data_IF_051461269125
#
_entry.id   IF_051461269125
#
_cell.length_a   1.000
_cell.length_b   1.000
_cell.length_c   1.000
_cell.angle_alpha   90.00
_cell.angle_beta   90.00
_cell.angle_gamma   90.00
#
_symmetry.space_group_name_H-M   'P 1'
#
loop_
_entity.id
_entity.type
_entity.pdbx_description
1 polymer ?
#
# COMPACT_ATOMS: atom_id res chain seq x y z
N UNK A 1 20.31 -8.13 -0.84
CA UNK A 1 18.82 -7.39 -1.85
C UNK A 1 18.11 -6.34 -1.21
N UNK A 2 18.47 -5.18 -1.98
CA UNK A 2 17.54 -4.02 -1.07
C UNK A 2 16.46 -4.08 -1.12
N UNK A 3 15.48 -3.98 -0.05
CA UNK A 3 14.43 -3.41 -0.37
C UNK A 3 13.80 -2.51 -1.01
N UNK A 4 13.54 -2.84 -2.18
CA UNK A 4 12.53 -1.38 -3.56
C UNK A 4 12.04 -0.56 -2.16
N UNK A 5 13.01 0.86 -2.37
CA UNK A 5 12.34 2.06 -1.91
C UNK A 5 11.38 2.19 -2.20
N UNK A 6 10.06 2.10 -0.78
CA UNK A 6 8.82 2.83 -1.27
C UNK A 6 9.09 4.35 -1.70
N UNK A 7 8.27 4.67 -2.85
CA UNK A 7 8.59 6.35 -2.98
C UNK A 7 7.40 6.76 -1.94
N UNK A 8 7.54 8.11 -1.87
CA UNK A 8 6.36 9.12 -1.33
C UNK A 8 4.94 8.83 -1.58
N UNK A 9 4.60 8.46 -2.83
CA UNK A 9 3.68 8.60 -3.11
C UNK A 9 3.05 7.48 -3.05
N UNK A 10 4.01 6.61 -3.34
CA UNK A 10 3.20 4.82 -3.01
C UNK A 10 2.95 4.90 -1.32
N UNK A 11 3.45 5.41 -0.48
CA UNK A 11 3.54 5.67 1.43
C UNK A 11 1.89 6.13 1.02
N UNK A 12 1.78 7.46 0.33
CA UNK A 12 0.72 8.33 0.38
C UNK A 12 -0.71 7.23 -0.29
N UNK A 13 -0.49 6.28 -1.00
CA UNK A 13 -1.55 6.18 -1.38
C UNK A 13 -1.66 4.79 -0.27
N UNK A 14 -0.86 3.95 0.28
CA UNK A 14 -0.66 3.10 1.59
C UNK A 14 -1.41 3.68 2.83
N UNK A 15 -1.49 4.78 2.77
CA UNK A 15 -2.18 5.63 3.96
C UNK A 15 -3.49 6.05 3.69
N UNK A 16 -3.54 6.53 2.44
CA UNK A 16 -5.17 6.69 1.56
C UNK A 16 -5.93 5.41 1.92
N UNK A 17 -5.23 4.23 1.88
CA UNK A 17 -5.81 2.43 1.67
C UNK A 17 -6.08 2.07 2.74
N UNK A 18 -5.52 2.48 3.91
CA UNK A 18 -5.71 2.17 5.46
C UNK A 18 -6.42 3.14 5.71
N UNK A 19 -6.89 4.44 5.40
CA UNK A 19 -7.87 5.13 5.56
C UNK A 19 -9.52 5.26 5.28
N UNK A 20 -9.52 4.57 3.88
CA UNK A 20 -10.40 4.43 2.98
C UNK A 20 -10.20 3.58 2.00
N UNK A 21 -10.39 2.41 2.06
CA UNK A 21 -10.25 1.27 0.79
C UNK A 21 -10.78 1.47 -0.05
N UNK A 22 -10.02 1.37 -1.41
CA UNK A 22 -10.51 2.30 -2.53
C UNK A 22 -10.66 0.92 -3.58
N UNK A 23 -12.07 0.65 -4.72
CA UNK A 23 -12.48 -0.48 -5.42
C UNK A 23 -11.02 0.12 -7.07
N UNK A 24 -11.06 1.16 -7.10
CA UNK A 24 -9.80 1.13 -8.34
C UNK A 24 -9.22 2.50 -7.86
N UNK A 25 -8.02 2.28 -6.91
CA UNK A 25 -6.96 3.93 -7.07
C UNK A 25 -6.37 3.41 -8.46
N UNK A 26 -6.53 4.89 -8.96
CA UNK A 26 -6.36 5.17 -10.65
C UNK A 26 -4.80 5.53 -9.96
N UNK A 27 -3.89 4.73 -9.88
CA UNK A 27 -2.60 4.74 -9.85
C UNK A 27 -1.91 3.58 -9.93
N UNK A 28 -0.63 4.24 -11.02
CA UNK A 28 0.29 3.03 -11.58
C UNK A 28 1.58 2.47 -10.24
N UNK A 29 1.02 2.59 -8.94
CA UNK A 29 1.33 2.11 -8.01
C UNK A 29 1.37 1.13 -7.33
N UNK A 30 0.37 0.53 -7.90
CA UNK A 30 -0.62 -0.41 -7.13
C UNK A 30 0.29 -1.71 -7.40
N UNK A 31 0.65 -1.88 -8.44
CA UNK A 31 2.11 -2.76 -8.61
C UNK A 31 3.01 -3.21 -7.67
N UNK A 32 3.75 -1.85 -7.55
CA UNK A 32 4.72 -1.37 -6.35
C UNK A 32 4.31 -1.92 -4.79
N UNK A 33 3.39 -1.37 -4.86
CA UNK A 33 2.83 -1.78 -3.64
C UNK A 33 2.31 -3.16 -3.46
N UNK A 34 1.81 -3.87 -4.03
CA UNK A 34 1.42 -5.19 -4.31
C UNK A 34 2.92 -6.25 -4.31
N UNK A 35 3.64 -5.76 -5.02
CA UNK A 35 5.42 -6.50 -5.41
C UNK A 35 5.65 -6.52 -3.49
N UNK A 36 5.53 -5.51 -2.60
CA UNK A 36 6.25 -5.45 -1.53
C UNK A 36 5.58 -5.87 -0.45
N UNK A 37 4.51 -6.49 -0.97
CA UNK A 37 3.68 -6.68 -0.18
C UNK A 37 2.91 -6.35 0.71
N UNK A 38 2.57 -5.06 0.94
CA UNK A 38 1.92 -4.02 1.61
C UNK A 38 0.35 -3.85 1.63
N UNK A 39 -0.24 -4.38 0.10
CA UNK A 39 -1.45 -4.22 -0.02
C UNK A 39 -2.30 -5.63 -0.55
N UNK A 40 -3.38 -5.89 -0.21
CA UNK A 40 -3.81 -6.58 -1.37
C UNK A 40 -5.31 -6.32 -1.85
N UNK A 41 -5.89 -7.50 -2.86
CA UNK A 41 -7.08 -6.47 -3.27
C UNK A 41 -8.20 -8.45 -2.98
N UNK A 42 -9.32 -7.50 -1.73
CA UNK A 42 -10.06 -8.08 -1.27
C UNK A 42 -11.37 -7.47 -0.91
N UNK A 43 -12.74 -8.51 -1.84
CA UNK A 43 -13.91 -7.81 -1.55
C UNK A 43 -14.39 -6.33 -2.74
N UNK A 44 -13.55 -6.73 -3.31
CA UNK A 44 -13.05 -5.88 -4.97
C UNK A 44 -12.77 -4.57 -4.48
N UNK A 45 -12.10 -4.55 -3.31
CA UNK A 45 -11.51 -3.32 -3.00
C UNK A 45 -9.98 -3.10 -2.58
N UNK A 46 -9.21 -2.60 -2.33
CA UNK A 46 -7.59 -2.43 -2.13
C UNK A 46 -7.64 -2.32 -0.92
N UNK A 47 -7.11 -2.83 0.31
CA UNK A 47 -6.83 -2.63 1.73
C UNK A 47 -5.17 -3.08 1.97
N UNK A 48 -4.87 -2.45 2.76
CA UNK A 48 -3.39 -2.28 3.05
C UNK A 48 -3.29 -3.68 4.12
N UNK A 49 -2.13 -4.83 4.01
CA UNK A 49 -2.16 -5.97 4.56
C UNK A 49 -1.59 -5.47 5.78
N UNK A 50 -1.13 -6.74 6.90
CA UNK A 50 -0.17 -6.49 7.95
C UNK A 50 0.80 -5.64 7.87
N UNK A 51 1.19 -6.06 6.99
CA UNK A 51 2.88 -5.88 6.71
C UNK A 51 2.98 -4.09 5.99
N UNK A 52 1.89 -3.95 5.72
CA UNK A 52 1.66 -2.32 5.20
C UNK A 52 1.34 -1.67 6.58
N UNK A 53 0.56 -2.24 7.25
CA UNK A 53 0.02 -1.31 8.26
C UNK A 53 1.48 -1.31 9.29
N UNK A 54 2.13 -2.64 9.70
CA UNK A 54 2.87 -2.52 10.66
C UNK A 54 4.52 -1.53 10.09
N UNK A 55 4.21 -1.33 8.33
CA UNK A 55 5.62 -0.71 8.28
C UNK A 55 5.30 0.98 8.08
N UNK A 56 3.70 1.41 8.09
CA UNK A 56 2.93 2.61 8.46
C UNK A 56 3.32 3.16 9.85
N UNK A 57 3.25 2.42 10.88
CA UNK A 57 3.76 2.57 12.11
C UNK A 57 5.55 2.91 12.00
N UNK A 58 6.15 2.08 11.77
CA UNK A 58 7.56 2.40 11.96
C UNK A 58 8.25 3.38 10.90
N UNK A 59 7.45 4.35 9.96
CA UNK A 59 7.87 5.38 9.60
C UNK A 59 7.17 6.74 9.90
N UNK A 60 6.41 6.32 11.59
CA UNK A 60 5.59 7.52 11.90
C UNK A 60 6.41 8.79 12.63
#
# INVERSE_FOLDING_TARGET
MALPRMTPESRALLVQLKREPVDLPATGLIPDLKQLGFIEHRDSKWRPTRTGKDYLKTQR
#
